data_IF_103306749869
#
_entry.id   IF_103306749869
#
_cell.length_a   1.000
_cell.length_b   1.000
_cell.length_c   1.000
_cell.angle_alpha   90.00
_cell.angle_beta   90.00
_cell.angle_gamma   90.00
#
_symmetry.space_group_name_H-M   'P 1'
#
loop_
_entity.id
_entity.type
_entity.pdbx_description
1 polymer ?
#
# COMPACT_ATOMS: atom_id res chain seq x y z
N UNK A 1 36.11 -14.99 -5.62
CA UNK A 1 35.77 -16.30 -5.59
C UNK A 1 36.14 -16.91 -3.88
N UNK A 2 35.08 -17.64 -3.64
CA UNK A 2 34.30 -18.76 -4.61
C UNK A 2 32.69 -18.84 -4.32
N UNK A 3 31.95 -18.93 -5.12
CA UNK A 3 30.40 -20.11 -4.70
C UNK A 3 30.34 -21.00 -3.52
N UNK A 4 29.48 -21.29 -2.83
CA UNK A 4 28.87 -22.65 -2.99
C UNK A 4 27.14 -22.06 -2.73
N UNK A 5 26.77 -22.61 -4.10
CA UNK A 5 25.35 -22.98 -3.58
C UNK A 5 25.05 -24.62 -3.51
N UNK A 6 23.60 -24.59 -2.62
CA UNK A 6 23.35 -26.08 -2.84
C UNK A 6 21.91 -26.01 -3.56
N UNK A 7 21.89 -27.18 -4.03
CA UNK A 7 20.92 -27.64 -4.92
C UNK A 7 19.96 -28.45 -4.63
N UNK A 8 18.89 -28.72 -4.59
CA UNK A 8 18.21 -29.60 -4.98
C UNK A 8 17.56 -31.04 -4.29
N UNK A 9 16.76 -31.23 -3.67
CA UNK A 9 16.50 -32.81 -3.67
C UNK A 9 14.76 -32.93 -4.01
N UNK A 10 13.94 -33.35 -4.92
CA UNK A 10 12.87 -33.75 -5.45
C UNK A 10 12.56 -34.97 -4.75
N UNK A 11 11.59 -35.05 -4.36
CA UNK A 11 10.61 -36.75 -3.52
C UNK A 11 9.06 -36.80 -4.13
N UNK A 12 8.59 -37.66 -5.04
CA UNK A 12 8.01 -37.05 -6.10
C UNK A 12 6.39 -38.94 -5.35
N UNK A 13 5.42 -38.99 -5.24
CA UNK A 13 4.35 -39.60 -5.64
C UNK A 13 4.32 -40.92 -4.59
N UNK A 14 3.34 -41.51 -4.63
CA UNK A 14 2.09 -41.97 -5.16
C UNK A 14 0.84 -42.47 -4.44
N UNK A 15 -0.22 -41.96 -5.77
CA UNK A 15 -1.50 -42.37 -5.54
C UNK A 15 -2.68 -43.01 -4.55
N UNK A 16 -3.54 -42.85 -4.48
CA UNK A 16 -4.75 -43.79 -4.31
C UNK A 16 -6.43 -42.63 -5.38
N UNK A 17 -6.72 -43.53 -6.53
CA UNK A 17 -7.21 -44.69 -7.11
C UNK A 17 -8.96 -44.15 -6.93
N UNK A 18 -9.18 -43.83 -8.46
CA UNK A 18 -10.79 -44.17 -9.40
C UNK A 18 -12.15 -44.11 -8.39
N UNK A 19 -13.29 -43.47 -8.61
CA UNK A 19 -14.13 -43.69 -9.64
C UNK A 19 -14.54 -43.85 -10.70
N UNK A 20 -15.48 -44.57 -11.56
CA UNK A 20 -15.73 -44.50 -13.13
C UNK A 20 -17.38 -44.60 -13.40
N UNK A 21 -18.03 -43.63 -13.71
CA UNK A 21 -19.48 -44.21 -14.41
C UNK A 21 -19.97 -43.09 -15.26
N UNK A 22 -20.40 -43.14 -16.41
CA UNK A 22 -20.59 -42.77 -17.79
C UNK A 22 -21.39 -42.09 -18.47
N UNK A 23 -21.15 -41.90 -19.94
CA UNK A 23 -21.89 -41.83 -20.64
C UNK A 23 -23.15 -40.31 -20.82
N UNK A 24 -22.66 -39.82 -22.14
CA UNK A 24 -23.66 -39.15 -23.21
C UNK A 24 -22.95 -38.14 -24.03
N UNK A 25 -22.57 -38.40 -25.41
CA UNK A 25 -22.21 -37.85 -26.48
C UNK A 25 -23.74 -36.95 -26.80
N UNK A 26 -23.47 -35.68 -27.20
CA UNK A 26 -24.24 -34.92 -28.06
C UNK A 26 -23.76 -33.55 -28.52
N UNK A 27 -24.10 -32.86 -29.44
CA UNK A 27 -22.82 -31.62 -29.99
C UNK A 27 -23.01 -30.30 -30.27
N UNK A 28 -22.16 -29.52 -30.46
CA UNK A 28 -22.08 -28.43 -30.78
C UNK A 28 -23.02 -26.91 -30.04
N UNK A 29 -22.08 -26.52 -29.27
CA UNK A 29 -22.14 -24.52 -29.55
C UNK A 29 -21.40 -24.27 -29.08
N UNK A 30 -20.55 -23.67 -30.11
CA UNK A 30 -19.48 -22.68 -29.74
C UNK A 30 -19.57 -21.14 -28.83
N UNK A 31 -19.29 -21.74 -27.15
CA UNK A 31 -19.34 -20.84 -26.71
C UNK A 31 -18.06 -19.74 -26.44
N UNK A 32 -17.94 -18.68 -26.47
CA UNK A 32 -16.82 -17.71 -26.79
C UNK A 32 -15.54 -18.40 -26.51
N UNK A 33 -14.46 -18.05 -27.09
CA UNK A 33 -12.88 -17.93 -26.72
C UNK A 33 -13.02 -17.07 -25.48
N UNK A 34 -12.64 -17.76 -24.48
CA UNK A 34 -12.38 -16.62 -23.26
C UNK A 34 -11.12 -16.14 -23.39
N UNK A 35 -10.90 -14.86 -23.84
CA UNK A 35 -9.56 -14.32 -24.23
C UNK A 35 -9.03 -14.17 -22.69
N UNK A 36 -8.48 -14.97 -21.95
CA UNK A 36 -7.34 -14.56 -21.02
C UNK A 36 -6.53 -14.11 -21.48
N UNK A 37 -6.95 -12.32 -21.12
CA UNK A 37 -5.40 -11.59 -21.37
C UNK A 37 -4.41 -12.39 -21.10
N UNK A 38 -3.34 -12.76 -22.16
CA UNK A 38 -2.49 -13.05 -21.49
C UNK A 38 -1.74 -11.81 -21.04
N UNK A 39 -0.96 -11.10 -20.10
CA UNK A 39 -0.29 -10.24 -19.48
C UNK A 39 1.32 -10.70 -20.71
N UNK A 40 1.81 -9.68 -21.15
CA UNK A 40 3.11 -10.08 -22.13
C UNK A 40 3.71 -10.13 -20.97
N UNK A 41 5.52 -10.63 -21.35
CA UNK A 41 6.39 -10.93 -20.39
C UNK A 41 6.88 -9.16 -20.20
N UNK A 42 6.86 -8.03 -20.94
CA UNK A 42 7.36 -7.08 -20.66
C UNK A 42 5.94 -6.28 -19.70
N UNK A 43 4.90 -6.65 -20.21
CA UNK A 43 3.81 -6.30 -19.49
C UNK A 43 4.14 -6.45 -17.71
N UNK A 44 4.43 -7.98 -17.24
CA UNK A 44 4.72 -8.51 -15.94
C UNK A 44 6.35 -7.77 -15.29
N UNK A 45 6.94 -7.62 -16.65
CA UNK A 45 8.18 -7.03 -16.13
C UNK A 45 8.30 -5.42 -15.90
N UNK A 46 7.32 -4.90 -16.59
CA UNK A 46 7.11 -2.95 -16.53
C UNK A 46 6.09 -2.89 -15.22
N UNK A 47 5.20 -3.94 -14.48
CA UNK A 47 4.02 -3.93 -13.54
C UNK A 47 5.39 -4.45 -12.33
N UNK A 48 6.38 -5.16 -12.14
CA UNK A 48 6.95 -5.50 -11.08
C UNK A 48 8.16 -4.07 -10.81
N UNK A 49 8.47 -3.81 -11.72
CA UNK A 49 9.31 -2.64 -12.03
C UNK A 49 8.68 -1.36 -11.61
N UNK A 50 7.64 -0.82 -11.75
CA UNK A 50 6.72 0.16 -11.45
C UNK A 50 6.44 -0.30 -10.12
N UNK A 51 6.16 -1.10 -9.42
CA UNK A 51 5.94 -1.50 -8.04
C UNK A 51 7.11 -1.08 -7.01
N UNK A 52 7.77 -1.91 -7.42
CA UNK A 52 9.39 -1.91 -6.76
C UNK A 52 9.62 -0.17 -6.71
N UNK A 53 9.98 0.88 -7.64
CA UNK A 53 9.57 2.03 -7.89
C UNK A 53 9.11 3.33 -6.84
N UNK A 54 7.46 2.46 -6.61
CA UNK A 54 6.07 3.06 -5.87
C UNK A 54 6.31 2.78 -4.50
N UNK A 55 6.75 1.73 -4.01
CA UNK A 55 6.81 0.57 -2.82
C UNK A 55 8.46 1.51 -1.97
N UNK A 56 9.19 2.26 -2.86
CA UNK A 56 10.52 2.66 -2.23
C UNK A 56 10.36 4.12 -2.15
N UNK A 57 9.42 5.02 -3.25
CA UNK A 57 9.30 5.87 -2.63
C UNK A 57 8.03 6.20 -1.09
N UNK A 58 6.40 5.34 -1.08
CA UNK A 58 5.85 5.24 -0.45
C UNK A 58 6.66 4.87 0.97
N UNK A 59 7.49 3.89 0.90
CA UNK A 59 8.83 3.76 2.10
C UNK A 59 9.05 5.13 2.45
N UNK A 60 9.94 6.01 1.89
CA UNK A 60 10.59 7.08 2.26
C UNK A 60 9.82 7.83 2.93
N UNK A 61 8.57 8.33 2.53
CA UNK A 61 7.45 9.10 2.61
C UNK A 61 7.23 8.88 3.59
N UNK A 62 6.93 7.33 4.23
CA UNK A 62 6.11 7.21 5.29
C UNK A 62 7.18 7.17 6.73
N UNK A 63 8.35 6.46 6.43
CA UNK A 63 9.35 6.82 7.66
C UNK A 63 9.84 8.61 7.68
N UNK A 64 9.52 9.62 7.22
CA UNK A 64 9.98 11.05 7.13
C UNK A 64 8.36 11.21 7.68
N UNK A 65 6.89 11.22 7.53
CA UNK A 65 6.19 11.23 8.53
C UNK A 65 5.89 10.56 9.37
N UNK A 66 6.96 9.18 10.09
CA UNK A 66 6.38 8.43 11.20
C UNK A 66 7.42 9.42 12.10
N UNK A 67 9.09 9.76 11.56
CA UNK A 67 10.04 10.54 12.64
C UNK A 67 9.45 12.05 12.65
N UNK A 68 8.40 12.57 12.12
CA UNK A 68 7.91 13.68 12.35
C UNK A 68 6.85 13.87 13.82
N UNK A 69 6.13 12.79 13.07
CA UNK A 69 4.87 12.62 14.28
C UNK A 69 5.43 12.09 15.84
N UNK A 70 6.65 11.61 15.44
CA UNK A 70 7.07 10.78 16.64
C UNK A 70 8.02 11.63 17.58
N UNK A 71 8.73 12.43 16.82
CA UNK A 71 9.44 13.65 17.33
C UNK A 71 8.82 14.70 17.65
N UNK A 72 7.59 15.62 16.91
CA UNK A 72 6.77 16.70 17.59
C UNK A 72 5.47 15.91 18.56
N UNK A 73 5.88 15.14 18.82
CA UNK A 73 4.59 14.06 19.49
C UNK A 73 3.92 15.39 20.72
N UNK A 74 2.82 15.86 20.73
CA UNK A 74 2.17 16.99 21.79
C UNK A 74 2.30 16.61 23.07
N UNK A 75 2.58 17.34 23.76
CA UNK A 75 2.87 16.88 25.69
C UNK A 75 1.73 16.64 26.82
N UNK A 76 0.52 17.75 25.59
CA UNK A 76 -0.79 17.16 26.96
C UNK A 76 -0.92 15.90 26.31
N UNK A 77 -0.42 14.92 25.71
CA UNK A 77 -0.77 13.49 25.69
C UNK A 77 -0.16 12.78 27.04
N UNK A 78 0.54 13.49 27.31
CA UNK A 78 1.41 12.41 28.46
C UNK A 78 0.92 13.46 29.77
N UNK A 79 0.61 14.94 29.61
CA UNK A 79 0.73 15.32 30.90
C UNK A 79 1.32 15.34 31.78
N UNK A 80 2.60 15.55 31.23
CA UNK A 80 4.00 15.92 31.71
C UNK A 80 4.82 14.31 31.82
N UNK A 81 4.32 13.37 32.05
CA UNK A 81 4.56 12.32 32.88
C UNK A 81 6.10 11.41 31.69
N UNK A 82 6.79 11.59 31.56
CA UNK A 82 7.68 11.18 31.16
C UNK A 82 7.16 9.33 30.66
N UNK A 83 7.01 8.37 31.52
CA UNK A 83 6.55 7.27 31.10
C UNK A 83 5.43 7.07 30.09
N UNK A 84 4.27 8.22 30.34
CA UNK A 84 3.00 7.83 29.88
C UNK A 84 3.54 8.40 28.17
N UNK A 85 4.29 9.32 28.03
CA UNK A 85 5.06 10.11 27.02
C UNK A 85 5.78 8.91 26.01
N UNK A 86 6.57 7.98 26.56
CA UNK A 86 7.34 6.87 25.98
C UNK A 86 5.97 5.64 25.74
N UNK A 87 4.81 5.69 26.07
CA UNK A 87 3.76 4.72 26.22
C UNK A 87 3.29 5.00 24.47
N UNK A 88 3.01 6.64 24.34
CA UNK A 88 2.36 7.61 23.78
C UNK A 88 2.88 7.07 22.06
N UNK A 89 4.30 7.20 22.89
CA UNK A 89 5.18 7.46 21.26
C UNK A 89 5.23 5.92 20.65
N UNK A 90 5.52 4.46 21.87
CA UNK A 90 5.75 3.54 21.18
C UNK A 90 4.37 3.03 20.62
N UNK A 91 2.89 2.98 21.34
CA UNK A 91 1.43 3.02 20.59
C UNK A 91 1.96 3.69 19.19
N UNK A 92 1.80 4.89 19.06
CA UNK A 92 2.11 5.50 17.81
C UNK A 92 3.14 4.72 16.55
N UNK A 93 4.24 5.00 17.11
CA UNK A 93 5.03 4.31 16.44
C UNK A 93 4.58 2.53 15.67
N UNK A 94 3.94 1.73 16.62
CA UNK A 94 3.26 0.08 16.06
C UNK A 94 2.19 0.88 15.08
N UNK A 95 1.47 1.96 15.03
CA UNK A 95 0.19 2.29 14.53
C UNK A 95 0.83 2.71 12.77
N UNK A 96 1.63 3.61 13.20
CA UNK A 96 2.46 4.12 12.02
C UNK A 96 3.23 3.10 11.03
N UNK A 97 3.70 2.20 11.64
CA UNK A 97 4.10 1.22 11.07
C UNK A 97 3.60 0.66 10.45
N UNK A 98 2.13 0.10 11.22
CA UNK A 98 0.99 -1.08 10.43
C UNK A 98 0.74 0.27 8.95
N UNK A 99 0.62 1.33 9.24
CA UNK A 99 0.13 2.14 8.16
C UNK A 99 1.40 2.00 7.38
N UNK A 100 2.16 2.32 7.35
CA UNK A 100 3.28 1.78 6.02
C UNK A 100 3.43 0.46 5.76
N UNK A 101 3.60 0.03 6.30
CA UNK A 101 3.11 -1.85 5.92
C UNK A 101 1.64 -2.00 4.86
N UNK A 102 0.66 -1.35 5.87
CA UNK A 102 -0.79 -1.26 4.55
C UNK A 102 -0.59 -0.49 3.44
N UNK A 103 -0.05 0.20 3.72
CA UNK A 103 0.39 1.41 2.23
C UNK A 103 1.27 0.18 1.14
N UNK A 104 2.21 -0.04 1.31
CA UNK A 104 3.26 -0.88 1.03
C UNK A 104 2.33 -2.03 0.06
N UNK A 105 2.03 -3.08 0.97
CA UNK A 105 0.81 -4.06 0.52
C UNK A 105 -0.43 -3.45 -0.54
N UNK A 106 -0.19 -2.51 -0.62
CA UNK A 106 -1.40 -1.79 -1.59
C UNK A 106 -0.79 -1.32 -2.65
N UNK A 107 0.54 -0.96 -2.55
CA UNK A 107 1.04 -0.61 -4.00
C UNK A 107 0.68 -1.44 -4.97
N UNK A 108 1.66 -2.75 -5.40
CA UNK A 108 1.64 -3.68 -6.28
C UNK A 108 0.02 -3.96 -6.59
N UNK A 109 -0.43 -4.56 -6.10
CA UNK A 109 -2.37 -4.28 -6.31
C UNK A 109 -2.62 -2.97 -6.80
N UNK A 110 -2.60 -2.07 -6.73
CA UNK A 110 -2.41 -0.84 -7.97
C UNK A 110 -2.03 -0.54 -8.87
N UNK A 111 -1.03 -0.97 -9.14
CA UNK A 111 -0.09 -0.71 -9.57
C UNK A 111 -0.45 -2.05 -11.36
N UNK A 112 -0.71 -3.53 -10.76
CA UNK A 112 -1.49 -3.99 -11.72
C UNK A 112 -2.64 -3.89 -12.09
N UNK A 113 -3.29 -3.33 -11.55
CA UNK A 113 -4.91 -2.40 -11.80
C UNK A 113 -4.71 -1.42 -12.93
N UNK A 114 -4.00 -0.42 -12.40
CA UNK A 114 -4.47 0.83 -12.89
C UNK A 114 -3.55 1.03 -14.57
N UNK A 115 -2.19 0.15 -14.39
CA UNK A 115 -1.86 0.36 -15.93
C UNK A 115 -2.26 -0.31 -16.87
N UNK A 116 -2.91 -1.37 -17.28
CA UNK A 116 -3.62 -1.67 -18.07
C UNK A 116 -4.90 -0.62 -18.35
N UNK A 117 -4.74 0.09 -17.66
CA UNK A 117 -6.28 1.03 -18.11
C UNK A 117 -5.75 2.71 -18.41
N UNK A 118 -4.31 2.73 -18.45
CA UNK A 118 -3.47 3.68 -18.85
C UNK A 118 -3.13 3.70 -20.53
N UNK A 119 -3.69 4.35 -21.51
CA UNK A 119 -3.23 3.85 -22.82
C UNK A 119 -2.02 3.87 -23.25
N UNK A 120 -1.30 4.71 -22.67
CA UNK A 120 0.54 4.79 -23.31
C UNK A 120 1.08 3.76 -22.59
N UNK A 121 0.72 3.38 -21.39
CA UNK A 121 1.39 2.49 -20.41
C UNK A 121 1.20 0.82 -21.41
N UNK A 122 -0.09 0.92 -21.69
CA UNK A 122 -0.52 -0.34 -22.22
C UNK A 122 -0.23 -0.73 -23.91
N UNK A 123 -0.37 0.39 -24.43
CA UNK A 123 0.77 0.49 -25.64
C UNK A 123 2.15 -0.20 -25.49
N UNK A 124 3.12 0.19 -24.42
CA UNK A 124 4.08 0.04 -24.07
C UNK A 124 4.16 -1.49 -23.88
N UNK A 125 3.24 -2.11 -22.95
CA UNK A 125 3.08 -3.27 -23.13
C UNK A 125 3.07 -4.56 -24.20
N UNK A 126 2.61 -3.96 -25.43
CA UNK A 126 2.34 -4.67 -26.61
C UNK A 126 3.06 -3.89 -27.54
N UNK A 127 4.20 -3.09 -27.29
CA UNK A 127 5.38 -2.88 -28.37
C UNK A 127 6.11 -3.84 -28.73
N UNK A 128 5.70 -4.49 -29.64
CA UNK A 128 7.08 -5.66 -30.19
C UNK A 128 7.90 -4.75 -31.16
N UNK A 129 9.28 -5.17 -30.67
CA UNK A 129 10.61 -5.08 -30.62
C UNK A 129 11.09 -5.09 -32.35
N UNK A 130 10.06 -5.27 -33.52
CA UNK A 130 10.58 -4.91 -35.30
C UNK A 130 10.81 -3.67 -35.65
N UNK A 131 9.78 -2.02 -34.86
CA UNK A 131 10.07 -1.31 -35.69
C UNK A 131 10.50 -0.17 -35.71
N UNK A 132 10.60 0.18 -34.35
CA UNK A 132 10.36 1.81 -33.38
C UNK A 132 12.18 2.07 -32.89
N UNK A 133 12.69 2.34 -34.17
CA UNK A 133 14.03 3.60 -33.36
C UNK A 133 13.70 4.93 -33.88
N UNK A 134 12.91 5.30 -34.53
CA UNK A 134 12.21 6.41 -34.88
C UNK A 134 11.89 7.65 -34.47
N UNK A 135 11.03 6.83 -33.64
CA UNK A 135 9.79 7.92 -32.41
C UNK A 135 10.33 7.66 -31.01
N UNK A 136 11.85 7.31 -30.71
CA UNK A 136 11.68 7.37 -29.24
C UNK A 136 11.26 8.76 -28.48
N UNK A 137 11.61 9.86 -29.01
CA UNK A 137 11.66 11.25 -28.10
C UNK A 137 10.11 11.51 -27.73
N UNK A 138 8.96 10.40 -28.39
CA UNK A 138 7.86 10.69 -29.13
C UNK A 138 7.31 9.62 -27.97
N UNK A 139 7.78 8.51 -27.82
CA UNK A 139 7.41 7.37 -26.55
C UNK A 139 7.94 7.88 -25.00
N UNK A 140 9.33 8.14 -25.06
CA UNK A 140 9.25 8.91 -23.70
C UNK A 140 8.55 9.82 -23.43
N UNK A 141 8.05 10.87 -24.11
CA UNK A 141 7.08 11.91 -24.08
C UNK A 141 5.66 11.17 -23.33
N UNK A 142 5.14 10.12 -24.12
CA UNK A 142 3.82 9.61 -23.89
C UNK A 142 3.94 8.71 -22.70
N UNK A 143 4.90 8.37 -22.39
CA UNK A 143 5.61 7.45 -21.55
C UNK A 143 5.34 7.90 -20.11
N UNK A 144 6.24 9.64 -19.83
CA UNK A 144 6.00 10.18 -18.81
C UNK A 144 4.80 11.07 -18.74
N UNK A 145 3.48 11.02 -19.86
CA UNK A 145 2.56 11.76 -19.20
C UNK A 145 1.33 10.56 -18.76
N UNK A 146 1.84 9.05 -19.60
CA UNK A 146 0.99 8.22 -18.75
C UNK A 146 1.70 8.13 -17.18
N UNK A 147 2.16 7.88 -17.23
CA UNK A 147 3.09 7.86 -15.69
C UNK A 147 2.96 9.33 -14.84
N UNK A 148 2.74 10.47 -14.97
CA UNK A 148 2.23 11.08 -14.43
C UNK A 148 0.76 11.10 -13.98
N UNK A 149 -0.30 9.90 -15.21
CA UNK A 149 -1.23 9.47 -14.57
C UNK A 149 -1.52 9.04 -14.10
N UNK A 150 -0.64 7.77 -13.91
CA UNK A 150 -0.46 7.03 -12.80
C UNK A 150 -0.37 6.98 -11.44
N UNK A 151 0.70 8.10 -10.97
CA UNK A 151 1.06 9.11 -9.83
C UNK A 151 0.03 9.47 -9.25
N UNK A 152 -0.80 10.45 -10.08
CA UNK A 152 -2.33 10.66 -9.46
C UNK A 152 -3.23 9.71 -9.05
N UNK A 153 -2.88 8.42 -9.93
CA UNK A 153 -4.10 7.44 -8.90
C UNK A 153 -3.72 6.98 -8.12
N UNK A 154 -2.56 6.51 -8.03
CA UNK A 154 -1.77 5.68 -7.13
C UNK A 154 -1.62 6.34 -5.89
N UNK A 155 -1.42 8.02 -5.72
CA UNK A 155 -1.00 8.71 -4.35
C UNK A 155 -2.34 8.86 -4.22
N UNK A 156 -3.56 9.08 -4.86
CA UNK A 156 -4.60 9.54 -4.32
C UNK A 156 -5.36 8.29 -3.95
N UNK A 157 -5.23 7.05 -3.91
CA UNK A 157 -5.59 5.66 -3.58
C UNK A 157 -4.74 5.72 -2.70
N UNK A 158 -3.88 6.07 -2.15
CA UNK A 158 -2.70 5.45 -1.43
C UNK A 158 -3.41 6.89 -0.14
N UNK A 159 -3.72 8.12 -0.33
CA UNK A 159 -4.59 9.09 0.93
C UNK A 159 -5.98 8.43 1.20
N UNK A 160 -6.78 7.79 0.04
CA UNK A 160 -7.91 7.35 0.91
C UNK A 160 -7.61 6.41 1.66
N UNK A 161 -6.48 5.32 1.30
CA UNK A 161 -6.08 4.17 2.90
C UNK A 161 -5.76 4.52 3.75
N UNK A 162 -5.02 5.72 3.60
CA UNK A 162 -4.27 6.63 4.68
C UNK A 162 -5.87 7.22 5.59
N UNK A 163 -6.39 7.86 4.85
CA UNK A 163 -7.80 8.03 5.32
C UNK A 163 -7.86 9.28 6.77
N UNK A 164 -7.56 10.08 6.40
CA UNK A 164 -6.38 10.89 7.14
C UNK A 164 -7.17 11.20 8.77
N UNK A 165 -8.39 11.37 8.34
CA UNK A 165 -9.64 12.21 9.79
C UNK A 165 -10.05 10.89 10.20
N UNK A 166 -9.87 9.76 9.84
CA UNK A 166 -10.81 8.36 10.79
C UNK A 166 -9.29 8.33 11.55
N UNK A 167 -8.18 7.94 10.66
CA UNK A 167 -7.27 7.22 11.31
C UNK A 167 -6.55 8.25 12.60
N UNK A 168 -6.65 9.87 12.49
CA UNK A 168 -5.92 10.47 13.72
C UNK A 168 -6.78 10.62 14.30
N UNK A 169 -8.03 10.01 14.78
CA UNK A 169 -8.89 10.07 15.45
C UNK A 169 -8.88 8.65 16.11
N UNK A 170 -8.59 7.90 15.47
CA UNK A 170 -8.03 6.70 16.38
C UNK A 170 -7.08 6.27 16.85
N UNK A 171 -5.82 6.56 16.14
CA UNK A 171 -4.52 6.22 16.79
C UNK A 171 -4.13 7.50 17.74
N UNK A 172 -4.77 8.57 17.98
CA UNK A 172 -4.73 9.54 19.00
C UNK A 172 -5.71 8.78 20.04
N UNK A 173 -7.09 8.22 19.75
CA UNK A 173 -7.57 7.47 21.22
C UNK A 173 -6.85 6.64 21.54
N UNK A 174 -6.11 5.65 21.12
CA UNK A 174 -5.34 4.80 21.12
C UNK A 174 -4.00 4.30 21.98
N UNK A 175 -3.51 5.92 21.43
CA UNK A 175 -2.42 6.43 22.27
C UNK A 175 -3.00 6.85 23.83
N UNK A 176 -3.55 7.64 23.88
CA UNK A 176 -4.70 7.96 25.22
C UNK A 176 -5.12 6.85 25.50
N UNK A 177 -5.55 5.83 25.60
CA UNK A 177 -6.29 4.80 26.11
C UNK A 177 -5.09 3.49 26.86
N UNK A 178 -4.15 3.41 25.76
CA UNK A 178 -2.87 3.08 26.61
C UNK A 178 -2.13 3.63 27.87
N UNK A 179 -2.41 4.95 27.95
CA UNK A 179 -1.66 5.81 29.13
C UNK A 179 -2.92 5.23 30.20
N UNK A 180 -4.58 5.53 29.73
CA UNK A 180 -5.16 5.42 31.13
C UNK A 180 -4.85 3.81 31.75
N UNK A 181 -4.95 2.73 30.88
CA UNK A 181 -4.83 1.29 31.39
C UNK A 181 -3.78 1.02 32.10
N UNK A 182 -2.32 1.86 32.32
CA UNK A 182 -1.87 1.79 33.08
C UNK A 182 -2.03 2.09 34.26
N UNK A 183 -2.50 3.78 33.99
CA UNK A 183 -2.72 3.89 35.46
C UNK A 183 -4.01 3.46 36.52
N UNK A 184 -4.68 2.35 35.80
CA UNK A 184 -5.72 1.69 36.15
C UNK A 184 -5.24 0.42 35.76
N UNK A 185 -4.44 -0.34 36.86
CA UNK A 185 -4.13 -1.78 36.66
C UNK A 185 -5.37 -2.10 37.97
N UNK A 186 -6.70 -2.39 37.83
CA UNK A 186 -7.57 -3.22 37.86
C UNK A 186 -8.48 -3.74 36.62
N UNK A 187 -8.47 -4.43 35.67
CA UNK A 187 -9.15 -5.49 35.31
C UNK A 187 -8.83 -5.00 32.94
N UNK A 188 -8.39 -6.15 32.38
CA UNK A 188 -8.19 -5.77 30.74
C UNK A 188 -9.02 -6.18 30.20
N UNK A 189 -9.91 -4.94 29.78
CA UNK A 189 -10.49 -5.02 28.96
C UNK A 189 -10.04 -4.78 27.47
N UNK A 190 -9.87 -5.92 26.67
CA UNK A 190 -8.90 -6.51 25.44
C UNK A 190 -9.82 -5.64 24.79
N UNK A 191 -9.53 -4.79 24.16
CA UNK A 191 -10.13 -3.78 22.42
C UNK A 191 -9.17 -4.29 21.07
N UNK A 192 -9.67 -5.46 20.87
CA UNK A 192 -9.12 -6.09 19.51
C UNK A 192 -9.77 -5.27 18.41
N UNK A 193 -8.75 -3.99 17.58
CA UNK A 193 -8.99 -3.77 16.57
C UNK A 193 -8.81 -4.52 15.13
N UNK A 194 -9.60 -5.18 14.49
CA UNK A 194 -9.63 -5.67 14.08
C UNK A 194 -9.39 -5.12 12.19
N UNK A 195 -8.97 -4.60 11.33
CA UNK A 195 -8.26 -3.76 10.11
C UNK A 195 -9.25 -5.57 9.30
N UNK A 196 -10.23 -5.10 9.12
CA UNK A 196 -10.73 -6.12 7.56
C UNK A 196 -10.53 -5.20 6.41
N UNK A 197 -9.87 -5.44 5.47
CA UNK A 197 -9.61 -4.74 3.99
C UNK A 197 -10.84 -4.53 2.93
N UNK A 198 -11.81 -4.53 3.49
CA UNK A 198 -13.57 -4.89 2.67
C UNK A 198 -14.50 -4.68 3.39
N UNK A 199 -14.80 -3.99 4.16
CA UNK A 199 -16.39 -3.11 4.36
C UNK A 199 -16.41 -1.93 5.72
N UNK A 200 -17.32 -1.85 5.41
CA UNK A 200 -18.06 -0.32 6.41
C UNK A 200 -17.85 -0.48 7.42
N UNK A 201 -16.95 0.27 8.05
CA UNK A 201 -16.93 -0.22 10.01
C UNK A 201 -18.63 0.31 11.02
N UNK A 202 -18.27 -0.73 11.61
CA UNK A 202 -19.60 -1.00 12.40
C UNK A 202 -18.81 -0.73 14.23
N UNK A 203 -18.55 -0.04 15.26
CA UNK A 203 -17.42 0.07 16.19
C UNK A 203 -18.98 -0.17 17.19
N UNK A 204 -18.67 -0.93 18.04
CA UNK A 204 -19.66 -0.66 19.21
C UNK A 204 -18.85 -0.21 20.33
N UNK A 205 -19.49 1.29 20.94
CA UNK A 205 -19.09 2.24 21.43
C UNK A 205 -19.83 1.41 23.23
N UNK A 206 -19.05 1.42 23.88
CA UNK A 206 -19.55 1.33 25.50
C UNK A 206 -19.02 2.50 26.12
N UNK A 207 -19.47 3.59 26.21
CA UNK A 207 -19.51 4.64 26.81
C UNK A 207 -19.29 4.75 28.54
N UNK A 208 -18.17 5.01 29.19
CA UNK A 208 -17.94 4.99 30.77
C UNK A 208 -18.17 6.69 30.59
N UNK A 209 -18.25 7.28 31.55
CA UNK A 209 -18.40 9.14 31.62
C UNK A 209 -17.85 9.48 32.32
N UNK A 210 -16.41 9.70 31.98
CA UNK A 210 -15.62 10.96 32.20
C UNK A 210 -15.59 11.96 30.98
N UNK A 211 -16.31 12.79 30.89
CA UNK A 211 -15.95 13.66 29.55
C UNK A 211 -16.48 15.10 29.53
N UNK A 212 -15.32 15.65 29.96
CA UNK A 212 -15.76 17.20 29.29
C UNK A 212 -13.93 17.96 29.17
N UNK A 213 -12.80 17.54 30.31
CA UNK A 213 -11.36 18.35 29.79
C UNK A 213 -10.34 17.51 28.89
N UNK A 214 -10.64 16.39 29.16
CA UNK A 214 -10.48 15.13 28.02
C UNK A 214 -10.83 15.52 26.24
N UNK A 215 -12.24 15.69 26.11
CA UNK A 215 -12.49 15.85 25.19
C UNK A 215 -11.48 16.93 24.41
N UNK A 216 -11.78 18.22 25.13
CA UNK A 216 -11.07 19.04 24.16
C UNK A 216 -9.99 19.47 24.19
N UNK A 217 -8.80 18.60 24.65
CA UNK A 217 -7.69 18.25 24.29
C UNK A 217 -7.45 17.14 23.42
N UNK A 218 -8.44 16.52 23.38
CA UNK A 218 -8.03 14.94 22.28
C UNK A 218 -8.57 15.76 20.97
N UNK A 219 -9.26 16.64 20.70
CA UNK A 219 -9.61 16.87 19.78
C UNK A 219 -8.40 17.81 18.76
N UNK A 220 -8.05 19.02 19.48
CA UNK A 220 -6.69 19.55 19.10
C UNK A 220 -5.72 18.64 19.01
N UNK A 221 -5.37 17.66 19.45
CA UNK A 221 -4.02 16.39 19.30
C UNK A 221 -4.42 16.23 18.27
N UNK A 222 -5.74 15.42 18.06
CA UNK A 222 -5.86 14.93 16.55
C UNK A 222 -6.68 15.49 15.05
N UNK A 223 -6.73 16.67 15.20
CA UNK A 223 -6.83 17.93 14.63
C UNK A 223 -4.80 17.85 14.28
N UNK A 224 -4.41 17.84 14.82
CA UNK A 224 -2.66 18.29 14.63
C UNK A 224 -2.52 16.93 13.95
N UNK A 225 -2.46 15.84 14.52
CA UNK A 225 -2.50 14.32 13.93
C UNK A 225 -2.80 14.28 12.44
N UNK A 226 -4.37 14.42 12.08
CA UNK A 226 -4.74 14.95 10.99
C UNK A 226 -4.16 15.58 9.54
N UNK A 227 -3.57 16.84 10.40
CA UNK A 227 -2.49 17.66 9.42
C UNK A 227 -0.99 17.02 9.20
N UNK A 228 -0.82 16.14 10.11
CA UNK A 228 0.43 15.58 9.64
C UNK A 228 -0.06 13.93 8.59
N UNK A 229 -1.19 13.12 8.96
CA UNK A 229 -1.41 12.29 7.59
C UNK A 229 -2.10 12.60 6.86
N UNK A 230 -3.06 13.65 6.43
CA UNK A 230 -2.75 14.62 5.39
C UNK A 230 -2.24 14.77 4.26
N UNK A 231 -1.06 15.46 4.79
CA UNK A 231 -0.05 15.78 3.91
C UNK A 231 0.79 14.49 3.06
N UNK A 232 0.18 13.30 3.46
CA UNK A 232 0.78 11.93 3.01
C UNK A 232 0.75 11.90 1.50
N UNK A 233 -0.84 12.23 1.10
CA UNK A 233 -0.93 11.99 -0.21
C UNK A 233 -0.18 13.31 -1.07
N UNK A 234 -0.24 14.26 -0.49
CA UNK A 234 0.12 15.19 -1.12
C UNK A 234 1.62 15.07 -1.53
N UNK A 235 2.30 14.59 -0.20
CA UNK A 235 4.03 14.35 -0.59
C UNK A 235 4.31 13.36 -1.77
N UNK A 236 3.12 12.21 -1.24
CA UNK A 236 3.82 10.81 -2.56
C UNK A 236 3.11 11.45 -3.56
N UNK A 237 2.23 12.51 -3.87
CA UNK A 237 2.44 13.11 -5.41
C UNK A 237 3.22 13.93 -5.79
N UNK A 238 3.91 14.34 -4.92
CA UNK A 238 5.35 15.35 -5.21
C UNK A 238 6.03 14.37 -5.55
N UNK A 239 6.65 13.70 -4.89
CA UNK A 239 7.72 12.27 -4.92
C UNK A 239 7.75 11.86 -5.86
N UNK A 240 6.87 11.18 -6.33
CA UNK A 240 6.40 10.33 -8.03
C UNK A 240 6.31 11.53 -9.16
N UNK A 241 5.81 12.30 -8.96
CA UNK A 241 6.40 13.60 -9.79
C UNK A 241 7.39 13.74 -9.64
N UNK A 242 8.53 14.33 -9.09
CA UNK A 242 9.68 14.46 -9.09
C UNK A 242 10.65 13.40 -9.70
N UNK A 243 10.32 12.49 -9.26
CA UNK A 243 11.20 10.97 -9.64
C UNK A 243 10.35 10.38 -10.79
N UNK A 244 9.64 11.17 -11.65
CA UNK A 244 8.76 10.56 -12.67
C UNK A 244 9.62 9.98 -13.92
N UNK A 245 10.55 11.25 -14.12
CA UNK A 245 12.06 11.12 -15.25
C UNK A 245 12.56 9.66 -14.91
N UNK A 246 12.89 9.18 -13.80
CA UNK A 246 13.62 8.03 -13.27
C UNK A 246 12.87 6.53 -13.70
N UNK A 247 11.01 7.46 -13.35
CA UNK A 247 10.34 6.03 -13.89
C UNK A 247 10.41 5.67 -15.33
N UNK A 248 10.31 6.53 -16.00
CA UNK A 248 10.46 6.58 -17.55
C UNK A 248 11.39 5.79 -17.74
N UNK A 249 13.12 6.29 -17.58
CA UNK A 249 14.32 5.83 -17.82
C UNK A 249 14.17 4.19 -17.33
N UNK A 250 13.40 3.85 -16.46
CA UNK A 250 13.26 2.45 -15.94
C UNK A 250 12.59 1.22 -16.55
N UNK A 251 11.41 2.15 -17.01
CA UNK A 251 10.83 1.36 -17.80
C UNK A 251 11.23 0.98 -19.41
N UNK A 252 12.03 2.15 -19.77
CA UNK A 252 12.53 2.42 -21.46
C UNK A 252 13.71 1.37 -20.91
N UNK A 253 14.42 1.08 -19.82
CA UNK A 253 15.81 0.14 -19.98
C UNK A 253 14.97 -1.10 -19.86
N UNK A 254 14.39 -1.46 -19.01
CA UNK A 254 12.89 -2.74 -19.22
C UNK A 254 12.72 -3.58 -20.15
N UNK A 255 12.54 -2.54 -21.22
CA UNK A 255 11.76 -2.96 -22.44
C UNK A 255 12.85 -3.28 -23.26
N UNK A 256 14.28 -2.60 -23.26
CA UNK A 256 15.34 -2.82 -23.83
C UNK A 256 16.05 -3.62 -23.43
N UNK A 257 15.58 -4.33 -22.19
CA UNK A 257 16.58 -5.76 -21.81
C UNK A 257 15.70 -7.34 -21.81
N UNK A 258 14.34 -7.01 -22.63
CA UNK A 258 13.56 -7.85 -23.35
C UNK A 258 14.18 -8.34 -24.78
N UNK A 259 15.36 -8.32 -25.27
CA UNK A 259 16.20 -8.53 -26.13
C UNK A 259 17.16 -9.79 -26.28
#
# INVERSE_FOLDING_TARGET
MLFARSIITISCIVLSVVNAAPIISSPSSPSPSSSKSYISEAGFLLTESLSEYYENIVDQVMLDVSEDVLTYLPQSISHGNVEARHLAQKSMNRNLNFMRASLLASVNPLVSTDIPQIEGLNTVQQIDNTQERTNQDEIEASLLSSILTLNKKISHQLGLIVNAEQSSNILMRQATTQIVKQVEIEKPTVVTVEWKLRQPFQINVIRQEEQQQQQQDVTSESEWLYGQLSSVEINLLNEFNDRAQEAVQLVMESLALDV
#
